data_IF_158461678059
#
_entry.id   IF_158461678059
#
_cell.length_a   1.000
_cell.length_b   1.000
_cell.length_c   1.000
_cell.angle_alpha   90.00
_cell.angle_beta   90.00
_cell.angle_gamma   90.00
#
_symmetry.space_group_name_H-M   'P 1'
#
loop_
_entity.id
_entity.type
_entity.pdbx_description
1 polymer ?
#
# COMPACT_ATOMS: atom_id res chain seq x y z
N UNK A 1 10.54 32.09 -64.96
CA UNK A 1 11.25 31.21 -64.93
C UNK A 1 10.96 30.59 -63.61
N UNK A 2 10.09 29.55 -63.42
CA UNK A 2 10.87 28.13 -62.53
C UNK A 2 11.54 28.26 -61.09
N UNK A 3 11.07 27.46 -60.07
CA UNK A 3 9.81 26.64 -59.55
C UNK A 3 9.50 26.72 -58.26
N UNK A 4 8.42 26.19 -57.99
CA UNK A 4 7.59 26.15 -56.51
C UNK A 4 7.59 24.63 -56.92
N UNK A 5 8.45 24.01 -55.83
CA UNK A 5 8.41 22.52 -55.42
C UNK A 5 7.31 22.47 -53.96
N UNK A 6 5.69 22.10 -54.22
CA UNK A 6 4.87 21.52 -53.29
C UNK A 6 5.28 20.05 -53.32
N UNK A 7 5.81 19.71 -51.94
CA UNK A 7 6.32 18.41 -51.72
C UNK A 7 4.56 17.78 -50.70
N UNK A 8 4.21 16.90 -51.48
CA UNK A 8 2.61 16.21 -51.41
C UNK A 8 3.09 15.54 -50.28
N UNK A 9 2.84 15.51 -48.79
CA UNK A 9 2.32 14.27 -47.56
C UNK A 9 1.12 13.15 -48.34
N UNK A 10 1.98 12.03 -48.50
CA UNK A 10 0.77 11.20 -48.66
C UNK A 10 -0.13 10.88 -47.10
N UNK A 11 -1.38 10.69 -47.10
CA UNK A 11 -1.91 10.58 -46.95
C UNK A 11 -2.48 8.81 -46.60
N UNK A 12 -2.54 8.01 -45.83
CA UNK A 12 -2.62 6.90 -46.16
C UNK A 12 -3.92 6.34 -44.92
N UNK A 13 -5.00 6.82 -45.26
CA UNK A 13 -5.99 6.01 -44.73
C UNK A 13 -6.46 4.63 -44.88
N UNK A 14 -6.12 4.17 -43.56
CA UNK A 14 -6.53 2.77 -43.28
C UNK A 14 -8.10 3.03 -42.30
N UNK A 15 -9.07 2.71 -42.81
CA UNK A 15 -10.21 1.94 -42.61
C UNK A 15 -10.36 0.90 -41.05
N UNK A 16 -10.93 1.50 -39.71
CA UNK A 16 -11.13 0.48 -39.15
C UNK A 16 -12.43 0.11 -39.11
N UNK A 17 -13.01 -1.05 -39.20
CA UNK A 17 -14.41 -0.99 -38.99
C UNK A 17 -14.86 -1.62 -37.76
N UNK A 18 -15.72 -0.42 -37.18
CA UNK A 18 -16.89 -0.73 -36.00
C UNK A 18 -17.46 -2.12 -36.41
N UNK A 19 -17.81 -2.96 -34.61
CA UNK A 19 -18.47 -3.56 -35.05
C UNK A 19 -19.06 -3.85 -33.58
N UNK A 20 -20.44 -2.60 -34.11
CA UNK A 20 -21.51 -2.76 -33.17
C UNK A 20 -21.80 -3.72 -32.37
N UNK A 21 -21.75 -4.32 -30.68
CA UNK A 21 -22.18 -5.51 -30.29
C UNK A 21 -23.59 -5.14 -29.37
N UNK A 22 -24.39 -5.26 -29.90
CA UNK A 22 -25.61 -4.93 -28.67
C UNK A 22 -25.58 -5.75 -27.13
N UNK A 23 -25.25 -5.02 -26.15
CA UNK A 23 -25.65 -5.47 -24.70
C UNK A 23 -27.30 -5.23 -24.40
N UNK A 24 -27.78 -6.65 -24.28
CA UNK A 24 -29.54 -7.11 -23.88
C UNK A 24 -29.05 -6.29 -22.20
N UNK A 25 -29.98 -5.43 -22.15
CA UNK A 25 -30.32 -5.34 -20.83
C UNK A 25 -31.45 -5.81 -20.03
N UNK A 26 -31.06 -7.06 -19.31
CA UNK A 26 -32.42 -7.83 -18.71
C UNK A 26 -32.66 -6.81 -16.96
N UNK A 27 -33.89 -6.12 -16.73
CA UNK A 27 -34.46 -5.53 -15.38
C UNK A 27 -34.47 -7.10 -14.66
N UNK A 28 -34.28 -6.60 -13.19
CA UNK A 28 -34.89 -7.63 -12.08
C UNK A 28 -36.29 -6.58 -11.99
N UNK A 29 -37.30 -7.80 -12.08
CA UNK A 29 -38.50 -7.36 -11.55
C UNK A 29 -38.52 -7.11 -10.23
N UNK A 30 -39.02 -6.12 -9.55
CA UNK A 30 -39.65 -5.90 -8.41
C UNK A 30 -40.67 -7.23 -7.94
N UNK A 31 -40.54 -7.67 -7.16
CA UNK A 31 -41.44 -8.56 -6.32
C UNK A 31 -41.35 -8.21 -4.65
N UNK A 32 -42.83 -7.30 -4.25
CA UNK A 32 -43.06 -7.53 -3.12
C UNK A 32 -42.77 -8.35 -2.05
N UNK A 33 -42.24 -8.39 -1.31
CA UNK A 33 -42.47 -9.59 0.20
C UNK A 33 -43.04 -9.19 1.40
N UNK A 34 -43.97 -9.09 1.64
CA UNK A 34 -45.51 -9.11 3.04
C UNK A 34 -44.61 -8.80 4.14
N UNK A 35 -45.26 -8.45 5.45
CA UNK A 35 -44.51 -7.84 6.40
C UNK A 35 -45.51 -9.15 7.03
N UNK A 36 -45.15 -10.29 7.87
CA UNK A 36 -46.12 -10.24 9.15
C UNK A 36 -45.27 -10.27 10.04
N UNK A 37 -46.27 -9.23 10.98
CA UNK A 37 -45.97 -9.17 12.34
C UNK A 37 -46.05 -10.22 13.53
N UNK A 38 -45.55 -11.45 13.42
CA UNK A 38 -45.80 -12.27 14.51
C UNK A 38 -45.24 -11.57 16.11
N UNK A 39 -45.76 -11.84 17.36
CA UNK A 39 -46.43 -11.20 18.55
C UNK A 39 -45.69 -12.16 19.60
N UNK A 40 -44.88 -12.58 20.11
CA UNK A 40 -44.76 -13.55 21.41
C UNK A 40 -44.66 -13.15 22.33
N UNK A 41 -45.39 -13.48 23.41
CA UNK A 41 -45.97 -13.24 24.73
C UNK A 41 -44.88 -12.93 26.07
N UNK A 42 -45.19 -12.54 27.36
CA UNK A 42 -44.25 -12.00 28.21
C UNK A 42 -43.55 -13.12 29.01
N UNK A 43 -42.36 -13.20 29.29
CA UNK A 43 -41.50 -13.87 30.01
C UNK A 43 -40.73 -12.92 31.28
N UNK A 44 -40.75 -13.10 31.97
CA UNK A 44 -40.63 -12.79 33.37
C UNK A 44 -38.90 -12.71 33.56
N UNK A 45 -38.60 -11.72 34.60
CA UNK A 45 -36.87 -11.80 34.96
C UNK A 45 -36.70 -12.65 35.93
N UNK A 46 -35.57 -13.43 35.35
CA UNK A 46 -34.48 -14.57 36.22
C UNK A 46 -33.78 -13.88 36.55
N UNK A 47 -33.17 -13.76 37.78
CA UNK A 47 -31.59 -13.39 38.54
C UNK A 47 -30.90 -14.06 37.72
N UNK A 48 -29.70 -13.14 37.35
CA UNK A 48 -28.43 -13.60 36.77
C UNK A 48 -27.25 -14.46 37.54
N UNK A 49 -27.25 -15.77 37.53
CA UNK A 49 -26.26 -16.77 38.45
C UNK A 49 -25.12 -16.30 37.79
N UNK A 50 -23.69 -16.30 38.14
CA UNK A 50 -22.28 -15.72 38.31
C UNK A 50 -21.76 -16.26 37.29
N UNK A 51 -21.60 -15.79 36.15
CA UNK A 51 -20.74 -15.97 35.06
C UNK A 51 -19.24 -16.50 35.25
N UNK A 52 -18.54 -17.56 35.84
CA UNK A 52 -17.30 -17.82 35.89
C UNK A 52 -16.31 -17.10 34.62
N UNK A 53 -15.47 -16.51 35.37
CA UNK A 53 -14.56 -15.38 34.01
C UNK A 53 -13.84 -16.96 33.15
N UNK A 54 -14.31 -17.06 31.99
CA UNK A 54 -13.61 -17.59 31.04
C UNK A 54 -12.53 -16.44 30.73
N UNK A 55 -11.31 -17.11 30.88
CA UNK A 55 -9.23 -16.56 30.98
C UNK A 55 -9.70 -16.07 29.10
N UNK A 56 -9.27 -15.15 28.95
CA UNK A 56 -9.07 -14.38 27.43
C UNK A 56 -8.23 -15.52 26.58
N UNK A 57 -8.70 -15.99 25.61
CA UNK A 57 -7.88 -16.35 24.44
C UNK A 57 -6.71 -15.55 24.10
N UNK A 58 -5.90 -16.38 24.13
CA UNK A 58 -4.47 -15.77 23.90
C UNK A 58 -4.36 -15.33 22.46
N UNK A 59 -4.34 -14.11 21.85
CA UNK A 59 -3.96 -13.36 20.68
C UNK A 59 -3.02 -13.27 20.55
N UNK A 60 -2.79 -14.44 19.06
CA UNK A 60 -1.44 -14.71 18.25
C UNK A 60 -0.58 -13.07 17.99
N UNK A 61 0.35 -13.58 18.98
CA UNK A 61 1.78 -12.19 18.70
C UNK A 61 2.07 -12.97 17.34
N UNK A 62 2.51 -11.82 16.15
CA UNK A 62 3.50 -11.48 15.06
C UNK A 62 4.77 -10.98 15.23
N UNK A 63 5.45 -12.07 15.37
CA UNK A 63 7.02 -11.59 15.39
C UNK A 63 7.29 -10.39 14.07
N UNK A 64 7.71 -9.21 14.74
CA UNK A 64 8.18 -8.22 13.77
C UNK A 64 9.39 -9.09 12.38
N UNK A 65 9.88 -10.28 12.83
CA UNK A 65 11.07 -10.92 11.93
C UNK A 65 10.02 -11.75 10.72
N UNK A 66 9.01 -12.51 10.78
CA UNK A 66 8.02 -13.05 9.96
C UNK A 66 7.22 -11.92 8.78
N UNK A 67 7.51 -10.36 9.39
CA UNK A 67 6.70 -9.36 8.03
C UNK A 67 7.38 -9.51 6.99
N UNK A 68 6.67 -9.79 5.74
CA UNK A 68 6.93 -9.30 4.58
C UNK A 68 7.57 -8.19 4.74
N UNK A 69 8.16 -7.63 3.21
CA UNK A 69 8.74 -6.79 3.03
C UNK A 69 7.81 -5.26 2.97
N UNK A 70 6.44 -5.30 2.51
CA UNK A 70 5.72 -4.90 2.74
C UNK A 70 4.72 -4.38 3.92
N UNK A 71 4.66 -5.69 5.00
CA UNK A 71 4.28 -5.70 6.35
C UNK A 71 4.95 -5.04 7.20
N UNK A 72 6.72 -4.87 6.92
CA UNK A 72 7.71 -4.54 7.65
C UNK A 72 8.10 -3.03 7.22
N UNK A 73 7.64 -2.47 5.57
CA UNK A 73 7.72 -1.29 5.58
C UNK A 73 6.47 -0.37 6.57
N UNK A 74 5.63 -1.25 6.50
CA UNK A 74 3.97 -0.63 7.02
C UNK A 74 4.61 -0.37 8.98
N UNK A 75 5.00 -1.34 9.59
CA UNK A 75 5.66 -1.27 10.99
C UNK A 75 6.29 -0.34 11.05
N UNK A 76 7.34 -0.13 9.98
CA UNK A 76 8.56 1.15 10.51
C UNK A 76 8.01 2.51 9.98
N UNK A 77 7.37 2.35 9.33
CA UNK A 77 6.60 4.10 8.50
C UNK A 77 5.67 4.18 8.86
N UNK A 78 4.52 3.34 9.46
CA UNK A 78 3.25 3.73 9.65
C UNK A 78 2.74 5.04 10.90
N UNK A 79 3.86 5.10 11.63
CA UNK A 79 3.91 6.40 12.80
C UNK A 79 4.26 7.36 12.19
N UNK A 80 5.42 7.62 11.01
CA UNK A 80 5.93 8.58 10.56
C UNK A 80 4.51 9.13 9.76
N UNK A 81 3.75 8.67 8.67
CA UNK A 81 3.25 8.76 7.76
C UNK A 81 2.06 9.45 8.63
N UNK A 82 1.50 8.15 9.69
CA UNK A 82 0.57 9.00 10.18
C UNK A 82 0.72 10.77 11.13
N UNK A 83 1.76 10.95 11.18
CA UNK A 83 2.68 12.26 11.72
C UNK A 83 1.97 13.22 10.83
N UNK A 84 2.86 12.79 9.43
CA UNK A 84 2.51 13.78 8.38
C UNK A 84 1.76 13.99 7.93
N UNK A 85 0.72 13.11 8.18
CA UNK A 85 -1.22 13.20 7.95
C UNK A 85 -1.42 14.46 8.83
N UNK A 86 -1.08 14.31 10.05
CA UNK A 86 -1.92 15.10 11.34
C UNK A 86 -0.94 16.95 10.98
N UNK A 87 0.31 16.67 10.72
CA UNK A 87 1.07 17.91 10.30
C UNK A 87 0.24 18.51 9.24
N UNK A 88 0.14 17.89 7.41
CA UNK A 88 0.08 18.26 6.69
C UNK A 88 -1.43 17.88 5.76
N UNK A 89 -2.33 17.42 6.32
CA UNK A 89 -3.38 16.66 6.31
C UNK A 89 -3.48 15.46 4.93
N UNK A 90 -2.30 14.93 4.33
CA UNK A 90 -2.35 13.95 3.38
C UNK A 90 -2.73 12.62 4.23
N UNK A 91 -3.72 12.01 3.08
CA UNK A 91 -4.08 10.44 4.16
C UNK A 91 -2.75 9.83 4.83
N UNK A 92 -2.36 8.73 5.91
CA UNK A 92 -1.55 7.89 6.00
C UNK A 92 -1.51 7.06 5.50
N UNK A 93 -2.40 6.84 4.71
CA UNK A 93 -2.78 5.70 4.16
C UNK A 93 -1.98 5.74 2.50
N UNK A 94 -2.12 6.72 2.01
CA UNK A 94 -1.95 7.26 0.49
C UNK A 94 0.12 7.56 0.78
N UNK A 95 0.14 8.13 2.07
CA UNK A 95 1.72 7.87 1.79
C UNK A 95 2.37 6.80 2.13
N UNK A 96 2.07 5.91 2.41
CA UNK A 96 2.50 4.43 2.69
C UNK A 96 2.25 3.71 1.26
N UNK A 97 1.17 3.79 0.73
CA UNK A 97 0.99 3.76 -0.27
C UNK A 97 1.78 3.65 -1.31
N UNK A 98 2.17 5.27 -1.49
CA UNK A 98 3.12 5.56 -2.04
C UNK A 98 4.49 5.34 -1.42
N UNK A 99 4.76 5.36 -0.89
CA UNK A 99 5.98 4.67 0.03
C UNK A 99 6.64 3.34 -0.59
N UNK A 100 5.35 2.35 -0.26
CA UNK A 100 5.94 0.86 -0.65
C UNK A 100 5.61 0.86 -2.17
N UNK A 101 5.20 1.24 -2.96
CA UNK A 101 5.17 1.82 -4.40
C UNK A 101 6.73 1.77 -4.84
N UNK A 102 7.17 3.57 -4.50
CA UNK A 102 7.80 4.02 -5.18
C UNK A 102 9.40 3.61 -4.90
N UNK A 103 9.19 2.99 -3.05
CA UNK A 103 10.66 2.34 -2.63
C UNK A 103 10.70 0.99 -2.96
N UNK A 104 9.79 0.41 -3.79
CA UNK A 104 10.43 -1.17 -3.46
C UNK A 104 9.95 -1.74 -1.80
N UNK A 105 9.04 -1.18 -1.61
CA UNK A 105 8.99 -1.46 0.24
C UNK A 105 10.08 -1.52 1.22
N UNK A 106 10.69 -0.27 0.88
CA UNK A 106 12.45 -0.06 1.28
C UNK A 106 13.30 -0.57 0.29
N UNK A 107 13.35 -1.02 -0.14
CA UNK A 107 13.99 -2.37 -0.83
C UNK A 107 15.23 -1.92 -1.93
N UNK A 108 14.23 -1.13 -2.69
CA UNK A 108 15.07 -0.12 -3.92
C UNK A 108 16.36 0.49 -3.80
N UNK A 109 17.22 0.24 -4.74
CA UNK A 109 18.37 1.01 -4.53
C UNK A 109 18.39 2.36 -4.29
N UNK A 110 17.75 3.08 -4.86
CA UNK A 110 17.43 4.39 -4.44
C UNK A 110 17.65 4.62 -3.38
N UNK A 111 16.74 4.12 -2.50
CA UNK A 111 15.85 4.26 -1.05
C UNK A 111 17.18 3.92 0.06
N UNK A 112 17.78 2.33 0.18
CA UNK A 112 18.94 1.79 0.35
C UNK A 112 20.07 3.02 0.57
N UNK A 113 20.50 3.54 -0.86
CA UNK A 113 21.53 4.81 -0.19
C UNK A 113 21.09 5.97 -0.29
N UNK A 114 19.55 6.18 -0.12
CA UNK A 114 20.06 7.84 0.12
C UNK A 114 18.45 7.80 1.34
N UNK A 115 18.08 6.97 1.56
CA UNK A 115 16.82 7.31 2.53
C UNK A 115 15.29 7.99 1.57
N UNK A 116 15.52 7.86 0.21
CA UNK A 116 14.51 8.74 -0.67
C UNK A 116 13.99 7.70 -0.88
N UNK A 117 12.14 7.62 -0.44
CA UNK A 117 11.31 6.51 0.00
C UNK A 117 10.70 7.23 -1.39
N UNK A 118 10.39 7.71 -1.76
CA UNK A 118 9.59 8.44 -2.63
C UNK A 118 10.26 9.20 -4.33
N UNK A 119 11.27 8.62 -4.66
CA UNK A 119 11.77 9.53 -6.14
C UNK A 119 11.99 11.10 -6.14
N UNK A 120 12.16 11.65 -4.74
CA UNK A 120 12.25 12.96 -5.31
C UNK A 120 13.62 13.74 -5.48
N UNK A 121 13.53 14.11 -6.86
CA UNK A 121 14.37 14.77 -7.54
C UNK A 121 15.42 15.80 -6.85
N UNK A 122 16.25 16.46 -7.39
CA UNK A 122 17.07 17.32 -6.46
C UNK A 122 16.04 18.91 -7.15
N UNK A 123 15.91 19.29 -8.50
CA UNK A 123 15.11 20.62 -8.37
C UNK A 123 15.83 21.82 -7.92
N UNK A 124 16.87 22.13 -7.21
CA UNK A 124 17.44 23.01 -6.76
C UNK A 124 17.47 22.64 -5.28
N UNK A 125 18.05 21.57 -4.92
CA UNK A 125 18.24 20.99 -3.80
C UNK A 125 19.49 20.93 -3.31
N UNK A 126 20.00 21.41 -2.06
CA UNK A 126 21.48 21.79 -1.38
C UNK A 126 21.86 20.92 -0.51
N UNK A 127 21.23 20.25 -0.08
CA UNK A 127 21.62 19.09 0.70
C UNK A 127 22.28 17.98 -0.19
N UNK A 128 22.53 16.91 0.69
CA UNK A 128 23.23 15.76 -0.17
C UNK A 128 22.30 14.84 -1.41
N UNK A 129 23.22 14.21 -2.43
CA UNK A 129 22.39 13.92 -3.16
C UNK A 129 22.98 12.22 -3.62
N UNK A 130 22.10 11.46 -4.77
CA UNK A 130 22.83 10.17 -4.69
C UNK A 130 22.13 10.32 -6.65
N UNK A 131 22.82 10.10 -7.45
CA UNK A 131 22.95 10.17 -8.82
C UNK A 131 22.30 8.31 -9.07
N UNK A 132 21.26 7.88 -9.58
CA UNK A 132 20.78 6.71 -9.96
C UNK A 132 20.11 6.98 -11.39
N UNK A 133 20.69 6.06 -11.89
CA UNK A 133 19.67 5.75 -13.91
C UNK A 133 18.10 5.50 -13.20
N UNK A 134 17.09 6.18 -13.71
CA UNK A 134 15.44 5.99 -13.66
C UNK A 134 15.01 5.86 -15.04
N UNK A 135 14.38 7.67 -14.81
CA UNK A 135 13.94 7.69 -16.48
C UNK A 135 15.53 7.87 -17.60
N UNK A 136 16.26 8.79 -16.87
CA UNK A 136 17.11 8.83 -17.35
C UNK A 136 18.48 8.76 -16.56
N UNK A 137 19.67 8.91 -17.76
CA UNK A 137 21.25 8.28 -17.12
C UNK A 137 21.65 9.60 -15.96
N UNK A 138 22.08 9.09 -15.00
CA UNK A 138 22.22 9.82 -13.91
C UNK A 138 21.46 10.97 -13.42
N UNK A 139 20.01 10.49 -13.00
CA UNK A 139 19.21 11.49 -12.36
C UNK A 139 19.79 12.11 -11.23
N UNK A 140 19.61 13.35 -10.82
CA UNK A 140 20.02 13.44 -9.41
C UNK A 140 18.96 13.48 -8.55
N UNK A 141 19.00 12.51 -7.45
CA UNK A 141 18.18 12.20 -6.13
C UNK A 141 18.46 12.87 -5.09
N UNK A 142 17.38 13.68 -4.39
CA UNK A 142 17.26 14.05 -3.07
C UNK A 142 18.20 12.93 -1.88
N UNK A 143 19.05 13.03 -1.04
CA UNK A 143 19.34 12.03 -0.18
C UNK A 143 19.15 12.49 1.07
N UNK A 144 18.92 11.99 2.30
CA UNK A 144 18.41 12.47 3.38
C UNK A 144 19.07 11.03 4.35
N UNK A 145 19.34 11.83 5.74
CA UNK A 145 20.03 11.01 6.92
C UNK A 145 19.25 9.95 7.39
N UNK A 146 17.82 10.35 7.49
CA UNK A 146 16.80 9.06 7.84
C UNK A 146 15.47 9.20 6.92
N UNK A 147 15.20 8.44 7.06
CA UNK A 147 13.48 8.34 6.47
C UNK A 147 12.51 9.46 6.50
N UNK A 148 12.31 9.87 7.54
CA UNK A 148 11.32 11.10 7.91
C UNK A 148 11.41 11.59 7.76
N UNK A 149 13.13 12.52 7.23
CA UNK A 149 13.07 13.63 6.49
C UNK A 149 12.84 13.53 4.94
N UNK A 150 12.48 11.99 3.88
CA UNK A 150 12.23 11.80 3.14
C UNK A 150 10.19 12.05 2.58
N UNK A 151 10.16 11.55 3.64
CA UNK A 151 8.78 11.67 4.28
C UNK A 151 7.89 13.23 4.54
N UNK A 152 8.56 14.15 5.25
CA UNK A 152 8.88 15.26 5.66
C UNK A 152 8.77 16.10 3.91
N UNK A 153 10.01 15.53 3.21
CA UNK A 153 9.62 16.33 1.99
C UNK A 153 8.94 15.93 1.39
N UNK A 154 8.08 14.66 0.71
CA UNK A 154 7.42 14.13 0.20
C UNK A 154 6.04 15.04 0.52
N UNK A 155 5.70 14.92 1.80
CA UNK A 155 4.35 16.02 2.24
C UNK A 155 4.35 17.35 1.73
N UNK A 156 5.69 18.05 2.08
CA UNK A 156 6.30 19.50 1.48
C UNK A 156 5.67 19.45 -0.02
N UNK A 157 6.62 18.47 -1.08
CA UNK A 157 5.86 18.26 -2.12
C UNK A 157 4.96 18.66 -2.90
N UNK A 158 3.87 17.66 -2.22
CA UNK A 158 2.36 17.67 -2.27
C UNK A 158 1.77 18.91 -1.37
N UNK A 159 2.27 19.49 -0.76
CA UNK A 159 1.57 20.77 0.11
C UNK A 159 1.48 21.92 -0.58
N UNK A 160 3.38 22.63 -0.73
CA UNK A 160 3.20 23.49 -1.39
C UNK A 160 2.90 23.64 -2.76
N UNK A 161 2.98 22.91 -3.79
CA UNK A 161 2.64 22.62 -5.02
C UNK A 161 1.19 23.36 -5.35
N UNK A 162 0.68 24.26 -5.67
CA UNK A 162 -0.45 24.04 -6.23
C UNK A 162 -1.26 23.39 -7.27
N UNK A 163 -0.38 23.04 -8.15
CA UNK A 163 -1.44 21.87 -9.04
C UNK A 163 -1.94 20.68 -7.94
N UNK A 164 -1.44 20.11 -6.88
CA UNK A 164 -1.79 19.24 -6.07
C UNK A 164 -2.77 20.27 -4.87
N UNK A 165 -3.26 21.46 -4.79
CA UNK A 165 -3.77 21.90 -3.28
C UNK A 165 -5.10 21.02 -3.44
N UNK A 166 -6.19 20.88 -4.54
CA UNK A 166 -7.31 20.52 -4.54
C UNK A 166 -7.52 19.25 -4.34
N UNK A 167 -6.35 18.38 -3.75
CA UNK A 167 -6.46 17.07 -3.35
C UNK A 167 -6.82 17.53 -1.84
N UNK A 168 -6.25 18.69 -1.16
CA UNK A 168 -6.72 18.22 0.09
C UNK A 168 -8.28 19.19 0.51
N UNK A 169 -8.77 19.67 -0.55
CA UNK A 169 -10.47 19.95 -0.47
C UNK A 169 -11.51 18.45 -0.16
N UNK A 170 -10.40 17.00 -0.73
CA UNK A 170 -11.09 16.01 -0.43
C UNK A 170 -11.36 15.30 1.36
N UNK A 171 -12.08 14.57 1.66
CA UNK A 171 -12.35 14.03 3.17
C UNK A 171 -10.81 13.51 3.28
N UNK A 172 -10.37 13.95 4.44
CA UNK A 172 -8.44 13.37 4.92
C UNK A 172 -8.69 11.43 5.24
N UNK A 173 -9.75 11.18 4.40
CA UNK A 173 -9.88 9.53 4.73
C UNK A 173 -10.41 9.23 3.39
N UNK A 174 -10.45 9.99 2.41
CA UNK A 174 -11.50 9.34 1.21
C UNK A 174 -10.04 9.22 0.02
N UNK A 175 -9.30 7.83 0.66
CA UNK A 175 -8.10 7.63 -0.23
C UNK A 175 -7.91 7.65 -1.71
N UNK A 176 -9.06 7.14 -2.39
CA UNK A 176 -9.72 6.78 -3.34
C UNK A 176 -9.81 7.75 -4.38
N UNK A 177 -10.69 9.25 -3.99
CA UNK A 177 -10.41 9.91 -4.65
C UNK A 177 -8.82 11.01 -4.29
N UNK A 178 -8.50 10.70 -3.12
CA UNK A 178 -6.83 11.31 -3.63
C UNK A 178 -6.06 10.55 -4.25
N UNK A 179 -6.17 9.09 -4.47
CA UNK A 179 -5.30 8.19 -5.80
C UNK A 179 -5.54 8.01 -6.71
N UNK A 180 -6.89 9.15 -7.20
CA UNK A 180 -7.30 9.42 -8.67
C UNK A 180 -7.13 10.73 -8.84
N UNK A 181 -6.92 11.52 -7.59
CA UNK A 181 -6.46 12.93 -7.64
C UNK A 181 -5.42 13.41 -8.07
N UNK A 182 -4.04 12.18 -7.11
CA UNK A 182 -2.99 12.26 -7.33
C UNK A 182 -2.32 11.92 -9.25
N UNK A 183 -2.97 10.93 -9.72
CA UNK A 183 -2.99 10.89 -11.53
C UNK A 183 -3.55 12.09 -12.06
N UNK A 184 -4.49 13.00 -11.64
CA UNK A 184 -5.17 13.66 -12.52
C UNK A 184 -3.95 14.92 -11.91
N UNK A 185 -3.75 14.94 -11.34
CA UNK A 185 -2.52 16.12 -10.75
C UNK A 185 -1.47 16.09 -11.35
N UNK A 186 -0.39 15.27 -11.83
CA UNK A 186 -0.03 14.61 -12.54
C UNK A 186 1.62 13.97 -11.37
N UNK A 187 1.14 13.65 -10.97
CA UNK A 187 2.13 12.90 -10.04
C UNK A 187 3.06 11.54 -10.48
N UNK A 188 1.90 10.84 -11.18
CA UNK A 188 2.26 9.88 -11.99
C UNK A 188 2.02 9.59 -13.69
N UNK A 189 2.73 8.81 -14.54
CA UNK A 189 2.48 9.03 -16.00
C UNK A 189 1.54 7.66 -16.11
N UNK A 190 1.77 6.25 -15.40
CA UNK A 190 0.90 5.68 -15.69
C UNK A 190 -0.47 5.43 -15.18
N UNK A 191 -1.31 5.47 -16.41
CA UNK A 191 -2.76 5.07 -15.85
C UNK A 191 -3.41 4.35 -14.83
N UNK A 192 -2.99 3.12 -14.76
CA UNK A 192 -3.18 2.29 -13.48
C UNK A 192 -2.46 2.77 -12.20
N UNK A 193 -1.71 3.91 -12.04
CA UNK A 193 -1.19 4.26 -10.91
C UNK A 193 -2.78 4.40 -9.82
N UNK A 194 -3.86 5.32 -9.92
CA UNK A 194 -4.39 4.83 -8.61
C UNK A 194 -5.24 3.50 -8.23
N UNK A 195 -4.80 2.75 -9.34
CA UNK A 195 -5.51 1.19 -9.01
C UNK A 195 -4.56 0.86 -8.14
N UNK A 196 -3.06 0.76 -8.80
CA UNK A 196 -2.51 0.27 -7.76
C UNK A 196 -2.33 0.63 -5.75
N UNK A 197 -2.55 2.13 -5.81
CA UNK A 197 -2.08 2.83 -4.68
C UNK A 197 -3.75 2.47 -3.47
N UNK A 198 -5.08 2.64 -4.39
CA UNK A 198 -6.16 1.69 -3.76
C UNK A 198 -6.00 0.39 -3.29
N UNK A 199 -5.45 -0.17 -4.41
CA UNK A 199 -5.41 -2.15 -4.49
C UNK A 199 -4.01 -1.97 -3.07
N UNK A 200 -2.97 -1.22 -2.77
CA UNK A 200 -2.15 -1.69 -1.46
C UNK A 200 -3.04 -0.96 -0.38
N UNK A 201 -3.66 0.02 -0.45
CA UNK A 201 -4.48 0.26 1.09
C UNK A 201 -5.67 -0.66 1.18
N UNK A 202 -6.12 -1.08 0.35
CA UNK A 202 -7.28 -2.61 0.86
C UNK A 202 -6.40 -3.71 0.76
N UNK A 203 -5.76 -3.59 0.11
CA UNK A 203 -4.82 -5.16 0.83
C UNK A 203 -4.22 -5.47 2.46
N UNK A 204 -3.72 -4.27 2.63
CA UNK A 204 -3.07 -4.01 3.84
C UNK A 204 -3.37 -3.22 4.69
N UNK A 205 -4.74 -2.74 4.90
CA UNK A 205 -5.81 -1.93 5.52
C UNK A 205 -5.07 -1.25 5.99
N UNK A 206 -4.60 -0.21 5.24
CA UNK A 206 -3.93 1.21 5.22
C UNK A 206 -4.90 2.45 5.82
N UNK A 207 -5.83 2.19 5.29
CA UNK A 207 -6.90 3.32 5.80
C UNK A 207 -6.93 3.36 7.31
N UNK A 208 -6.93 2.02 8.26
CA UNK A 208 -6.94 2.38 9.39
C UNK A 208 -6.24 2.93 10.15
N UNK A 209 -5.23 3.19 9.54
CA UNK A 209 -4.50 4.69 10.09
C UNK A 209 -4.81 5.81 9.93
N UNK A 210 -5.61 5.90 8.46
CA UNK A 210 -6.18 7.59 8.65
C UNK A 210 -7.26 8.04 9.58
N UNK A 211 -7.72 6.25 9.76
CA UNK A 211 -9.24 6.44 10.81
C UNK A 211 -8.55 6.56 12.05
N UNK A 212 -7.32 5.86 12.75
CA UNK A 212 -6.73 6.29 14.01
C UNK A 212 -6.32 7.61 14.25
N UNK A 213 -5.75 8.79 12.94
CA UNK A 213 -5.39 9.68 13.20
C UNK A 213 -6.68 10.31 13.46
N UNK A 214 -8.04 10.72 12.58
CA UNK A 214 -9.05 10.88 12.90
C UNK A 214 -9.96 10.76 14.22
N UNK A 215 -9.21 9.69 15.14
CA UNK A 215 -10.15 9.27 15.95
C UNK A 215 -11.04 8.43 15.48
N UNK A 216 -11.87 7.75 14.52
CA UNK A 216 -12.71 7.70 14.10
C UNK A 216 -13.36 6.13 14.95
N UNK A 217 -11.80 4.94 15.08
CA UNK A 217 -11.57 3.86 15.57
C UNK A 217 -10.81 3.97 17.35
N UNK A 218 -11.26 3.47 17.96
CA UNK A 218 -10.90 3.36 19.02
C UNK A 218 -9.21 2.42 19.07
N UNK A 219 -8.68 2.98 19.52
CA UNK A 219 -7.15 2.40 19.79
C UNK A 219 -7.14 1.29 20.58
N UNK A 220 -8.10 1.11 21.45
CA UNK A 220 -8.00 -0.36 22.49
C UNK A 220 -8.85 -1.49 21.28
N UNK A 221 -9.05 -1.35 19.92
CA UNK A 221 -9.35 -2.32 19.16
C UNK A 221 -8.47 -2.36 18.46
N UNK A 222 -7.27 -2.08 18.43
CA UNK A 222 -6.12 -2.57 17.46
C UNK A 222 -5.03 -3.72 18.44
N UNK A 223 -5.02 -4.29 17.38
CA UNK A 223 -4.03 -4.97 17.32
C UNK A 223 -2.44 -3.96 17.98
N UNK A 224 -1.85 -4.27 18.92
CA UNK A 224 -0.65 -3.05 19.25
C UNK A 224 0.43 -3.83 18.79
N UNK A 225 1.17 -3.07 18.43
CA UNK A 225 2.32 -3.64 17.66
C UNK A 225 3.05 -4.06 19.03
N UNK A 226 3.43 -5.52 18.85
CA UNK A 226 3.95 -6.56 19.72
C UNK A 226 5.84 -6.52 19.70
N UNK A 227 6.33 -5.97 20.65
CA UNK A 227 8.13 -6.28 20.34
C UNK A 227 8.40 -7.86 21.05
N UNK A 228 9.09 -7.96 19.44
CA UNK A 228 9.68 -9.82 19.67
C UNK A 228 10.70 -9.88 19.95
N UNK A 229 11.09 -10.77 20.78
CA UNK A 229 12.20 -11.57 21.65
C UNK A 229 12.52 -12.40 20.25
N UNK A 230 14.17 -12.22 19.54
CA UNK A 230 14.72 -12.93 18.81
C UNK A 230 14.69 -14.38 18.64
N UNK A 231 13.83 -15.31 17.68
CA UNK A 231 14.30 -16.65 17.55
C UNK A 231 15.49 -17.34 16.82
N UNK A 232 15.68 -17.79 17.63
CA UNK A 232 17.44 -18.60 17.26
C UNK A 232 17.04 -19.01 16.26
N UNK A 233 15.61 -19.50 15.19
CA UNK A 233 15.68 -20.71 14.45
C UNK A 233 15.27 -20.35 13.32
N UNK A 234 15.58 -19.45 12.38
CA UNK A 234 15.46 -18.56 11.74
C UNK A 234 16.27 -18.76 10.27
N UNK A 235 15.95 -19.22 8.95
CA UNK A 235 16.69 -18.60 7.98
C UNK A 235 16.87 -17.33 7.08
N UNK A 236 17.76 -16.50 7.10
CA UNK A 236 17.45 -15.25 5.78
C UNK A 236 17.90 -16.03 4.37
N UNK A 237 16.87 -15.53 3.68
CA UNK A 237 17.02 -15.48 1.92
C UNK A 237 18.05 -15.06 1.91
N UNK A 238 18.83 -15.80 0.75
CA UNK A 238 20.09 -15.08 0.35
C UNK A 238 19.44 -15.03 -1.09
N UNK A 239 20.30 -13.97 -2.21
CA UNK A 239 19.98 -14.23 -3.85
C UNK A 239 20.45 -15.67 -3.99
N UNK A 240 19.32 -15.77 -4.87
CA UNK A 240 19.21 -17.36 -5.26
C UNK A 240 18.43 -18.32 -5.29
N UNK A 241 18.32 -17.96 -3.23
CA UNK A 241 17.20 -18.84 -2.79
C UNK A 241 16.40 -19.41 -3.47
N UNK A 242 15.65 -20.73 -3.40
CA UNK A 242 14.16 -21.07 -4.01
C UNK A 242 13.71 -21.50 -2.31
N UNK A 243 12.15 -21.58 -2.60
CA UNK A 243 11.10 -21.99 -1.09
C UNK A 243 11.77 -23.47 -0.95
N UNK A 244 11.74 -23.99 -2.32
CA UNK A 244 11.60 -25.86 -2.50
C UNK A 244 13.12 -26.07 -1.89
N UNK A 245 14.24 -25.09 -2.64
CA UNK A 245 16.03 -25.02 -2.10
C UNK A 245 15.99 -25.04 -0.46
N UNK A 246 15.15 -24.35 -0.09
CA UNK A 246 15.62 -23.52 1.67
C UNK A 246 14.17 -24.80 2.16
N UNK A 247 13.34 -25.48 1.63
CA UNK A 247 12.64 -26.44 2.42
C UNK A 247 13.41 -27.55 2.63
N UNK A 248 13.95 -28.25 1.28
CA UNK A 248 14.99 -29.31 1.02
C UNK A 248 16.32 -29.24 1.72
N UNK A 249 16.91 -27.78 1.78
CA UNK A 249 18.23 -28.11 3.08
C UNK A 249 17.98 -28.01 4.34
N UNK A 250 16.96 -27.49 4.86
CA UNK A 250 16.35 -27.61 5.89
C UNK A 250 15.43 -29.36 6.64
N UNK A 251 15.52 -29.95 5.52
CA UNK A 251 14.12 -31.16 5.98
C UNK A 251 12.87 -31.04 6.12
N UNK A 252 12.23 -29.69 5.49
CA UNK A 252 10.95 -29.23 5.37
C UNK A 252 10.38 -29.78 4.04
N UNK A 253 9.24 -30.03 4.10
CA UNK A 253 8.27 -29.63 2.73
C UNK A 253 7.79 -27.91 1.96
N UNK A 254 7.64 -27.93 1.28
CA UNK A 254 7.58 -26.30 0.85
C UNK A 254 6.29 -25.98 1.60
N UNK A 255 5.16 -26.59 1.75
CA UNK A 255 4.09 -26.87 2.39
C UNK A 255 4.16 -26.53 3.78
N UNK A 256 5.04 -26.74 4.62
CA UNK A 256 5.65 -26.98 6.03
C UNK A 256 6.29 -25.43 5.89
N UNK A 257 6.88 -24.68 5.17
CA UNK A 257 7.45 -23.73 5.36
C UNK A 257 6.92 -22.72 5.14
N UNK A 258 5.68 -22.89 4.05
CA UNK A 258 4.90 -21.75 4.09
C UNK A 258 3.71 -21.47 5.27
N UNK A 259 3.45 -22.61 5.80
CA UNK A 259 2.43 -22.71 6.59
C UNK A 259 3.21 -22.10 7.65
N UNK A 260 4.37 -22.65 8.62
CA UNK A 260 5.59 -21.64 9.74
C UNK A 260 5.15 -20.31 9.20
N UNK A 261 5.68 -19.75 7.93
CA UNK A 261 5.77 -18.50 7.71
C UNK A 261 4.63 -17.68 7.35
N UNK A 262 3.27 -18.47 7.50
CA UNK A 262 2.11 -17.55 6.63
C UNK A 262 2.25 -17.22 5.32
N UNK A 263 2.80 -18.22 4.15
CA UNK A 263 3.49 -17.62 2.94
C UNK A 263 1.99 -18.60 1.25
N UNK A 264 0.71 -17.44 1.27
CA UNK A 264 -0.10 -17.92 0.50
C UNK A 264 0.65 -18.10 -1.10
N UNK A 265 1.79 -17.80 -1.43
CA UNK A 265 2.71 -18.27 -2.32
C UNK A 265 4.19 -18.56 -2.49
N UNK A 266 4.40 -19.30 -3.34
CA UNK A 266 6.17 -19.63 -3.21
C UNK A 266 7.23 -18.34 -2.99
N UNK A 267 6.58 -17.28 -3.60
CA UNK A 267 7.84 -15.86 -3.34
C UNK A 267 8.41 -15.85 -2.69
N UNK A 268 9.39 -15.59 -2.35
CA UNK A 268 10.14 -15.12 -1.38
C UNK A 268 11.25 -14.00 -1.83
N UNK A 269 11.11 -13.36 -0.64
CA UNK A 269 12.17 -11.75 -0.79
C UNK A 269 13.38 -12.10 -0.40
N UNK A 270 14.53 -11.43 -1.25
CA UNK A 270 16.01 -11.37 -0.25
C UNK A 270 16.11 -10.90 0.72
N UNK A 271 16.81 -11.16 1.83
CA UNK A 271 16.41 -10.48 3.09
C UNK A 271 15.12 -11.18 3.97
N UNK A 272 14.55 -12.07 3.35
CA UNK A 272 13.28 -12.42 4.12
C UNK A 272 13.77 -13.13 5.24
N UNK A 273 13.79 -13.56 6.58
CA UNK A 273 13.53 -14.54 7.20
C UNK A 273 12.61 -15.32 7.23
N UNK A 274 12.89 -16.79 7.48
CA UNK A 274 11.72 -17.65 7.09
C UNK A 274 12.30 -18.72 8.58
N UNK A 275 11.27 -19.08 9.40
CA UNK A 275 11.13 -19.53 10.50
C UNK A 275 11.31 -21.13 10.08
N UNK A 276 11.98 -22.45 10.99
CA UNK A 276 12.46 -23.73 9.96
C UNK A 276 11.62 -24.41 11.40
N UNK A 277 10.92 -23.71 12.43
CA UNK A 277 9.54 -24.35 13.23
C UNK A 277 8.43 -24.06 13.83
#
# INVERSE_FOLDING_TARGET
MKKISVLILIGIFVISCGTKKKVVTTQPSSSTSTEIKEQAPPVQPSLPTPVEAETPKIEQQIPTENLSPVERYIYNFAGIAQEEMRLYGIPASITLAQGILESGSGNGPLTQKSNNHFGIKCNGWQGEKVYHDDDELQECFRKYKDPKYSFRDHSLFLYERSRYAFLFDFDRDDYKSWARGLKKAGYATDPAYPRKLISLIERYDLHRYDLEVLGKIDVRDLPKPIRVQPTENAYRVKAGDTLYGIAQKFNLTVEELKTINRLNSNTISIGQLLKLN
#
